data_IF_328461012612
#
_entry.id   IF_328461012612
#
_cell.length_a   1.000
_cell.length_b   1.000
_cell.length_c   1.000
_cell.angle_alpha   90.00
_cell.angle_beta   90.00
_cell.angle_gamma   90.00
#
_symmetry.space_group_name_H-M   'P 1'
#
loop_
_entity.id
_entity.type
_entity.pdbx_description
1 polymer ?
#
# COMPACT_ATOMS: atom_id res chain seq x y z
N UNK A 1 12.75 -28.92 -9.13
CA UNK A 1 13.77 -28.17 -8.70
C UNK A 1 13.30 -27.45 -7.10
N UNK A 2 15.03 -27.42 -6.63
CA UNK A 2 14.69 -26.69 -5.36
C UNK A 2 14.19 -24.86 -5.27
N UNK A 3 13.08 -24.32 -4.55
CA UNK A 3 13.10 -22.87 -4.91
C UNK A 3 14.49 -21.99 -4.25
N UNK A 4 14.17 -20.88 -4.86
CA UNK A 4 15.95 -20.43 -4.77
C UNK A 4 15.42 -19.59 -3.95
N UNK A 5 15.45 -19.91 -2.07
CA UNK A 5 15.43 -19.16 -1.41
C UNK A 5 16.13 -18.08 -1.03
N UNK A 6 17.33 -17.94 -1.62
CA UNK A 6 18.61 -17.35 -1.67
C UNK A 6 17.62 -15.90 -2.26
N UNK A 7 17.09 -15.48 -3.38
CA UNK A 7 16.05 -14.53 -3.68
C UNK A 7 15.23 -14.10 -3.30
N UNK A 8 14.32 -14.38 -1.45
CA UNK A 8 13.21 -14.08 -0.81
C UNK A 8 13.39 -12.54 -0.15
N UNK A 9 14.56 -12.30 0.11
CA UNK A 9 15.22 -10.72 0.69
C UNK A 9 14.64 -9.90 -0.57
N UNK A 10 15.32 -10.08 -1.77
CA UNK A 10 15.20 -9.29 -2.97
C UNK A 10 13.60 -9.42 -3.23
N UNK A 11 13.02 -10.82 -3.45
CA UNK A 11 11.10 -10.21 -3.70
C UNK A 11 10.77 -9.93 -2.81
N UNK A 12 10.86 -9.56 -1.21
CA UNK A 12 10.39 -9.22 -0.22
C UNK A 12 10.65 -7.65 -1.01
N UNK A 13 11.97 -7.15 -1.56
CA UNK A 13 12.03 -5.75 -1.72
C UNK A 13 11.94 -5.14 -3.16
N UNK A 14 11.34 -6.00 -3.86
CA UNK A 14 10.19 -5.74 -5.02
C UNK A 14 9.21 -5.48 -4.78
N UNK A 15 8.75 -6.41 -3.92
CA UNK A 15 7.23 -6.32 -3.23
C UNK A 15 6.86 -4.91 -2.48
N UNK A 16 7.79 -4.36 -2.18
CA UNK A 16 7.80 -3.10 -1.52
C UNK A 16 7.90 -1.93 -1.95
N UNK A 17 8.53 -1.73 -3.66
CA UNK A 17 8.70 -0.76 -4.03
C UNK A 17 8.01 -0.83 -5.02
N UNK A 18 7.15 -2.01 -5.17
CA UNK A 18 6.19 -1.71 -6.41
C UNK A 18 4.82 -1.60 -5.59
N UNK A 19 4.43 -2.07 -4.40
CA UNK A 19 3.66 -1.30 -3.87
C UNK A 19 3.52 0.02 -3.16
N UNK A 20 4.51 0.32 -3.09
CA UNK A 20 4.59 2.06 -2.69
C UNK A 20 4.74 2.68 -3.89
N UNK A 21 5.22 2.28 -5.15
CA UNK A 21 4.73 3.19 -6.24
C UNK A 21 3.65 3.04 -7.01
N UNK A 22 2.75 1.82 -6.69
CA UNK A 22 1.73 1.84 -7.07
C UNK A 22 0.59 2.20 -6.51
N UNK A 23 0.86 2.70 -5.17
CA UNK A 23 -0.11 3.28 -4.50
C UNK A 23 0.22 5.07 -4.64
N UNK A 24 1.64 5.94 -4.83
CA UNK A 24 1.58 7.01 -5.39
C UNK A 24 1.21 7.31 -6.54
N UNK A 25 0.92 6.50 -7.25
CA UNK A 25 0.69 6.47 -8.71
C UNK A 25 -0.88 6.62 -9.03
N UNK A 26 -1.13 6.10 -8.01
CA UNK A 26 -2.66 5.77 -8.05
C UNK A 26 -3.41 6.85 -7.52
N UNK A 27 -3.28 7.57 -6.51
CA UNK A 27 -3.40 9.24 -5.99
C UNK A 27 -2.96 9.91 -6.33
N UNK A 28 -1.75 10.15 -7.04
CA UNK A 28 -1.10 11.34 -7.12
C UNK A 28 -1.76 12.63 -7.95
N UNK A 29 -2.64 12.83 -8.62
CA UNK A 29 -3.57 13.62 -9.35
C UNK A 29 -4.57 13.83 -8.13
N UNK A 30 -5.07 12.76 -7.11
CA UNK A 30 -6.09 13.45 -5.92
C UNK A 30 -5.42 14.39 -5.00
N UNK A 31 -3.77 14.37 -5.03
CA UNK A 31 -3.19 15.64 -4.36
C UNK A 31 -2.93 17.11 -4.84
N UNK A 32 -3.34 17.41 -6.54
CA UNK A 32 -2.95 18.40 -7.25
C UNK A 32 -4.13 18.68 -7.93
N UNK A 33 -5.01 19.52 -8.18
CA UNK A 33 -4.58 20.83 -6.86
C UNK A 33 -5.01 20.23 -5.35
N UNK A 34 -4.03 21.10 -4.57
CA UNK A 34 -4.79 20.88 -2.81
C UNK A 34 -5.89 21.10 -2.49
N UNK A 35 -7.15 20.78 -1.81
CA UNK A 35 -8.03 20.93 -1.50
C UNK A 35 -8.13 19.89 -0.44
N UNK A 36 -7.84 20.99 0.50
CA UNK A 36 -8.44 20.71 2.37
C UNK A 36 -9.75 20.44 2.80
N UNK A 37 -10.90 20.54 1.59
CA UNK A 37 -12.38 20.60 1.61
C UNK A 37 -12.50 18.77 1.43
N UNK A 38 -11.84 18.18 0.50
CA UNK A 38 -11.65 17.07 0.58
C UNK A 38 -11.69 15.96 1.05
N UNK A 39 -12.74 14.90 0.76
CA UNK A 39 -12.48 13.57 1.83
C UNK A 39 -11.32 12.86 1.15
N UNK A 40 -11.15 12.64 -0.29
CA UNK A 40 -11.07 12.10 -0.94
C UNK A 40 -9.33 12.92 -0.92
N UNK A 41 -9.01 13.67 -0.91
CA UNK A 41 -7.72 14.60 -0.40
C UNK A 41 -7.13 13.91 0.64
N UNK A 42 -7.39 13.89 1.90
CA UNK A 42 -7.20 13.03 3.35
C UNK A 42 -6.70 11.97 2.90
N UNK A 43 -7.81 10.91 2.29
CA UNK A 43 -7.43 9.07 1.80
C UNK A 43 -6.08 9.22 1.09
N UNK A 44 -5.78 10.10 -0.10
CA UNK A 44 -5.14 10.69 -0.98
C UNK A 44 -3.30 10.65 -0.26
N UNK A 45 -3.75 11.43 0.48
CA UNK A 45 -2.73 12.24 1.27
C UNK A 45 -2.08 10.93 2.31
N UNK A 46 -2.95 10.55 3.07
CA UNK A 46 -2.46 9.06 3.86
C UNK A 46 -2.14 8.29 3.33
N UNK A 47 -2.79 7.85 2.24
CA UNK A 47 -2.31 6.60 1.60
C UNK A 47 -0.56 6.89 0.98
N UNK A 48 -0.33 8.08 0.37
CA UNK A 48 1.16 8.61 -0.05
C UNK A 48 2.04 8.53 1.18
N UNK A 49 1.84 8.72 1.83
CA UNK A 49 2.60 9.07 3.39
C UNK A 49 2.77 7.38 3.87
N UNK A 50 1.86 6.87 4.05
CA UNK A 50 2.10 5.26 4.57
C UNK A 50 2.79 4.59 3.31
N UNK A 51 2.82 4.92 1.82
CA UNK A 51 3.42 3.86 1.67
C UNK A 51 4.66 4.50 1.04
N UNK A 52 4.76 6.02 1.67
CA UNK A 52 6.25 6.64 1.83
C UNK A 52 6.83 6.10 2.69
N UNK A 53 6.47 5.95 4.29
CA UNK A 53 7.02 5.57 5.08
C UNK A 53 7.34 4.02 5.56
N UNK A 54 6.52 2.86 4.47
CA UNK A 54 6.46 1.86 4.51
C UNK A 54 7.73 1.37 3.50
N UNK A 55 7.91 2.37 2.57
CA UNK A 55 9.47 2.21 1.55
C UNK A 55 10.16 2.38 2.78
N UNK A 56 11.40 3.55 3.11
CA UNK A 56 11.58 4.05 4.30
C UNK A 56 11.74 3.39 5.56
N UNK A 57 10.85 3.07 5.79
CA UNK A 57 10.83 1.63 7.37
C UNK A 57 11.93 0.32 6.50
N UNK A 58 11.99 0.10 5.37
CA UNK A 58 12.81 -0.37 4.75
C UNK A 58 14.41 -0.53 4.56
N UNK A 59 14.59 1.22 4.13
CA UNK A 59 15.81 1.08 4.34
C UNK A 59 16.77 1.46 5.53
N UNK A 60 15.65 2.37 6.57
CA UNK A 60 16.20 2.14 8.09
C UNK A 60 15.86 0.95 8.66
N UNK A 61 15.37 -0.42 8.47
CA UNK A 61 15.63 -1.23 8.78
C UNK A 61 14.80 -1.04 10.12
N UNK A 62 13.72 -0.33 10.13
CA UNK A 62 12.66 -0.27 11.12
C UNK A 62 11.83 -0.74 11.36
N UNK A 63 11.44 -2.01 11.79
CA UNK A 63 10.28 -3.14 11.80
C UNK A 63 9.05 -2.32 12.16
N UNK A 64 8.80 -1.11 13.11
CA UNK A 64 7.97 -0.95 13.48
C UNK A 64 7.25 -0.22 12.83
N UNK A 65 8.12 0.39 11.81
CA UNK A 65 7.51 1.20 11.01
C UNK A 65 6.87 0.92 9.77
N UNK A 66 7.40 -0.28 9.28
CA UNK A 66 6.68 -1.38 8.11
C UNK A 66 5.96 -1.97 8.74
N UNK A 67 5.37 -2.36 9.73
CA UNK A 67 4.32 -3.04 10.23
C UNK A 67 2.91 -2.06 10.46
N UNK A 68 3.51 -1.05 11.19
CA UNK A 68 2.38 0.12 11.18
C UNK A 68 1.92 0.70 9.75
N UNK A 69 2.75 0.83 8.72
CA UNK A 69 2.35 1.63 7.42
C UNK A 69 1.62 0.20 6.87
N UNK A 70 2.36 -1.21 6.58
CA UNK A 70 1.20 -2.57 6.30
C UNK A 70 -0.23 -2.16 6.86
N UNK A 71 -0.48 -1.88 7.83
CA UNK A 71 -1.57 -1.98 9.00
C UNK A 71 -2.03 -0.92 8.39
N UNK A 72 -1.97 0.28 8.33
CA UNK A 72 -2.96 1.64 7.74
C UNK A 72 -3.01 1.15 5.95
N UNK A 73 -1.91 0.76 5.20
CA UNK A 73 -2.89 0.67 3.96
C UNK A 73 -3.48 -0.34 4.10
N UNK A 74 -3.84 -1.73 4.40
CA UNK A 74 -4.36 -2.72 4.52
C UNK A 74 -6.13 -1.61 4.80
N UNK A 75 -5.76 -1.01 5.68
CA UNK A 75 -7.18 -0.63 6.26
C UNK A 75 -7.92 0.29 5.36
N UNK A 76 -7.04 1.22 5.13
CA UNK A 76 -7.70 2.35 3.75
C UNK A 76 -7.81 1.92 2.91
N UNK A 77 -7.23 0.70 2.19
CA UNK A 77 -7.58 -0.17 0.90
C UNK A 77 -9.05 -0.70 1.16
N UNK A 78 -8.65 -1.50 2.04
CA UNK A 78 -9.60 -2.55 2.38
C UNK A 78 -11.77 -1.55 2.76
N UNK A 79 -11.33 -0.18 3.16
CA UNK A 79 -12.35 0.49 3.32
C UNK A 79 -12.50 0.81 1.67
N UNK A 80 -11.87 1.04 0.61
CA UNK A 80 -12.18 1.57 -0.46
C UNK A 80 -12.63 0.76 -1.01
N UNK A 81 -12.17 -0.71 -1.15
CA UNK A 81 -12.38 -1.68 -1.51
C UNK A 81 -13.95 -2.11 -1.28
N UNK A 82 -14.40 -2.51 -0.19
CA UNK A 82 -15.93 -2.37 0.71
C UNK A 82 -16.43 -1.09 0.19
N UNK A 83 -16.03 0.02 -0.20
CA UNK A 83 -16.97 1.33 -0.39
C UNK A 83 -17.83 1.18 -2.25
N UNK A 84 -16.27 0.95 -2.44
CA UNK A 84 -16.55 0.75 -4.04
C UNK A 84 -17.00 -0.60 -4.52
N UNK A 85 -17.38 -1.42 -3.63
CA UNK A 85 -17.91 -2.75 -4.79
C UNK A 85 -19.39 -2.81 -4.47
N UNK A 86 -20.15 -2.64 -6.03
CA UNK A 86 -20.90 -3.14 -6.40
C UNK A 86 -21.93 -4.23 -6.34
N UNK A 87 -21.39 -5.58 -6.01
CA UNK A 87 -21.49 -6.62 -6.21
C UNK A 87 -21.02 -7.34 -7.67
N UNK A 88 -20.16 -6.92 -7.79
CA UNK A 88 -19.42 -7.24 -9.03
C UNK A 88 -17.57 -6.79 -9.07
N UNK A 89 -17.21 -7.47 -9.06
CA UNK A 89 -15.48 -7.16 -9.13
C UNK A 89 -15.24 -6.33 -10.57
N UNK A 90 -15.18 -5.15 -10.47
CA UNK A 90 -14.47 -4.11 -11.28
C UNK A 90 -12.86 -3.74 -11.37
N UNK A 91 -12.52 -2.99 -12.16
CA UNK A 91 -11.10 -2.89 -12.24
C UNK A 91 -10.93 -2.17 -11.18
N UNK A 92 -12.27 -0.98 -10.77
CA UNK A 92 -11.39 -0.29 -9.87
C UNK A 92 -11.77 -0.81 -8.58
N UNK A 93 -12.17 -1.94 -8.15
CA UNK A 93 -11.97 -2.86 -6.91
C UNK A 93 -10.73 -3.03 -6.72
N UNK A 94 -10.30 -4.04 -8.25
CA UNK A 94 -9.20 -4.99 -8.21
C UNK A 94 -7.95 -4.09 -7.85
N UNK A 95 -8.04 -2.85 -8.37
CA UNK A 95 -7.01 -1.67 -7.62
C UNK A 95 -7.08 -0.96 -6.21
N UNK A 96 -8.05 -1.67 -5.26
CA UNK A 96 -7.60 -1.30 -4.57
C UNK A 96 -7.50 -2.62 -3.50
N UNK A 97 -7.93 -3.66 -4.11
CA UNK A 97 -7.74 -4.95 -2.98
C UNK A 97 -6.43 -5.26 -3.16
N UNK A 98 -5.37 -4.94 -4.05
CA UNK A 98 -3.88 -5.56 -4.11
C UNK A 98 -3.51 -5.13 -3.32
N UNK A 99 -3.17 -3.58 -2.98
CA UNK A 99 -2.38 -2.61 -1.73
C UNK A 99 -3.27 -3.03 -0.18
N UNK A 100 -4.45 -3.42 -0.53
CA UNK A 100 -4.88 -3.79 0.75
C UNK A 100 -3.92 -6.04 1.33
N UNK A 101 -4.07 -6.76 0.39
CA UNK A 101 -3.21 -7.63 0.25
C UNK A 101 -2.19 -7.61 0.89
N UNK A 102 -1.12 -6.87 -0.06
CA UNK A 102 0.08 -6.79 0.06
C UNK A 102 0.54 -5.69 1.26
N UNK A 103 -0.17 -4.87 1.71
CA UNK A 103 -0.11 -4.60 3.08
C UNK A 103 -0.54 -5.36 4.21
N UNK A 104 -1.17 -6.31 4.28
CA UNK A 104 -1.46 -7.24 5.07
C UNK A 104 -0.37 -7.93 5.07
N UNK A 105 0.73 -8.52 4.08
CA UNK A 105 1.74 -9.17 4.11
C UNK A 105 3.01 -8.46 4.37
N UNK A 106 2.99 -7.19 4.74
CA UNK A 106 4.27 -6.13 5.17
C UNK A 106 3.33 -6.04 6.81
N UNK A 107 2.18 -6.12 7.35
CA UNK A 107 1.73 -5.89 8.87
C UNK A 107 2.24 -7.42 9.58
N UNK A 108 2.25 -8.65 8.99
CA UNK A 108 2.07 -9.58 9.13
C UNK A 108 3.83 -10.16 9.41
N UNK A 109 4.53 -10.11 8.21
CA UNK A 109 6.13 -10.50 8.29
C UNK A 109 6.92 -9.20 8.50
N UNK A 110 6.49 -7.68 8.63
CA UNK A 110 7.65 -6.57 9.20
C UNK A 110 8.84 -6.79 7.91
N UNK A 111 9.59 -6.52 8.20
CA UNK A 111 10.81 -6.43 7.38
C UNK A 111 11.76 -7.83 6.86
#
# INVERSE_FOLDING_TARGET
MKPLKSAQPFAHWLIRISLSLYIILLFLSDLYPINLKSIQFYIALVSVLFATLLFVGGLLSKQTLTVLSGLVITVVFAYLFATGFSGIISHTTMLYLMPSILGFYFFTKGN
#
